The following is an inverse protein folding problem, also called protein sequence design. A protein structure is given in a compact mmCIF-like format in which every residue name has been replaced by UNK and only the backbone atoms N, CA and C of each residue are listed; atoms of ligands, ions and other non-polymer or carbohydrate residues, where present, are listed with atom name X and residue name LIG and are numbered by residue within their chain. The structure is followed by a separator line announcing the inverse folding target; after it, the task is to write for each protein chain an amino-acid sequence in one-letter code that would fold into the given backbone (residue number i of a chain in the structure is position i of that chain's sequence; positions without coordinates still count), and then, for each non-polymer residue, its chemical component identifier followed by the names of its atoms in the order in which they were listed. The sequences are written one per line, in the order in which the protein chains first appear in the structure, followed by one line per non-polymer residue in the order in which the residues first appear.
data_IF_911627715767
#
_entry.id   IF_911627715767
#
_cell.length_a   1.000
_cell.length_b   1.000
_cell.length_c   1.000
_cell.angle_alpha   90.00
_cell.angle_beta   90.00
_cell.angle_gamma   90.00
#
_symmetry.space_group_name_H-M   'P 1'
#
loop_
_entity.id
_entity.type
_entity.pdbx_description
1 polymer ?
#
# COMPACT_ATOMS: atom_id res chain seq x y z
N UNK A 1 -23.18 -8.88 -15.41
CA UNK A 1 -23.37 -9.05 -14.12
C UNK A 1 -22.14 -8.94 -12.97
N UNK A 2 -21.54 -9.95 -13.26
CA UNK A 2 -20.08 -9.83 -12.35
C UNK A 2 -19.00 -8.58 -12.01
N UNK A 3 -19.19 -7.88 -12.81
CA UNK A 3 -18.72 -6.37 -13.17
C UNK A 3 -19.18 -5.27 -11.98
N UNK A 4 -20.60 -5.68 -11.93
CA UNK A 4 -21.26 -4.59 -11.20
C UNK A 4 -21.42 -4.98 -9.52
N UNK A 5 -21.19 -6.41 -9.29
CA UNK A 5 -20.95 -7.01 -8.11
C UNK A 5 -19.50 -6.73 -7.56
N UNK A 6 -18.49 -6.59 -8.28
CA UNK A 6 -17.28 -6.44 -7.46
C UNK A 6 -16.58 -4.84 -7.30
N UNK A 7 -17.84 -3.98 -8.03
CA UNK A 7 -17.65 -2.44 -7.68
C UNK A 7 -18.46 -1.84 -6.81
N UNK A 8 -19.68 -2.76 -6.13
CA UNK A 8 -20.16 -2.68 -4.73
C UNK A 8 -19.35 -3.12 -3.65
N UNK A 9 -18.24 -4.44 -3.72
CA UNK A 9 -17.66 -5.10 -3.01
C UNK A 9 -16.61 -3.90 -2.62
N UNK A 10 -15.85 -3.60 -3.64
CA UNK A 10 -15.02 -2.21 -3.54
C UNK A 10 -14.98 -0.90 -3.22
N UNK A 11 -16.43 -0.67 -3.22
CA UNK A 11 -16.98 0.82 -3.03
C UNK A 11 -16.95 1.03 -1.15
N UNK A 12 -18.04 -0.47 -1.37
CA UNK A 12 -18.05 -0.86 0.41
C UNK A 12 -16.45 -0.98 1.06
N UNK A 13 -15.35 -1.82 0.76
CA UNK A 13 -13.93 -1.82 1.37
C UNK A 13 -13.81 -0.12 1.55
N UNK A 14 -13.74 0.21 0.45
CA UNK A 14 -12.68 1.54 0.26
C UNK A 14 -13.44 2.53 1.44
N UNK A 15 -14.52 2.53 1.15
CA UNK A 15 -15.27 2.95 2.88
C UNK A 15 -15.22 2.69 4.08
N UNK A 16 -14.99 0.62 4.48
CA UNK A 16 -14.49 0.46 5.86
C UNK A 16 -13.07 1.13 5.93
N UNK A 17 -12.15 1.06 5.18
CA UNK A 17 -10.68 1.31 5.20
C UNK A 17 -10.76 3.34 5.17
N UNK A 18 -11.87 3.68 4.64
CA UNK A 18 -11.13 5.29 5.14
C UNK A 18 -11.94 5.73 6.10
N UNK A 19 -12.70 4.93 6.69
CA UNK A 19 -13.31 5.39 8.64
C UNK A 19 -12.34 4.82 9.55
N UNK A 20 -11.93 3.62 9.31
CA UNK A 20 -10.63 3.07 10.05
C UNK A 20 -9.67 3.85 9.93
N UNK A 21 -9.30 4.58 9.09
CA UNK A 21 -8.43 5.51 9.14
C UNK A 21 -8.05 6.92 9.44
N UNK A 22 -9.37 7.07 9.22
CA UNK A 22 -10.01 8.73 10.28
C UNK A 22 -10.39 8.41 11.40
N UNK A 23 -10.64 6.74 12.60
CA UNK A 23 -10.49 6.63 13.61
C UNK A 23 -9.30 6.89 14.49
N UNK A 24 -8.37 5.97 14.03
CA UNK A 24 -7.14 5.95 14.12
C UNK A 24 -6.50 7.81 14.10
N UNK A 25 -6.31 8.38 13.18
CA UNK A 25 -6.13 9.62 12.54
C UNK A 25 -6.53 10.77 14.10
N UNK A 26 -7.90 10.55 14.01
CA UNK A 26 -8.78 11.00 15.58
C UNK A 26 -8.15 10.68 17.03
N UNK A 27 -7.67 9.49 17.16
CA UNK A 27 -6.80 9.09 18.11
C UNK A 27 -5.12 9.60 18.29
N UNK A 28 -5.06 10.75 17.11
CA UNK A 28 -3.55 11.07 16.81
C UNK A 28 -2.33 9.94 16.58
N UNK A 29 -2.78 9.38 16.22
CA UNK A 29 -2.26 8.30 15.39
C UNK A 29 -1.96 7.97 14.59
N UNK A 30 -0.60 7.75 13.69
CA UNK A 30 -0.21 7.35 11.96
C UNK A 30 -0.50 6.10 11.57
N UNK A 31 -1.53 6.09 11.18
CA UNK A 31 -2.06 4.68 10.27
C UNK A 31 -0.79 4.50 9.40
N UNK A 32 -0.24 2.96 8.85
CA UNK A 32 0.37 3.03 8.17
C UNK A 32 -0.27 1.42 7.48
N UNK A 33 -0.21 1.28 6.52
CA UNK A 33 -1.01 0.68 5.33
C UNK A 33 0.42 -0.59 5.03
N UNK A 34 0.68 -1.59 5.56
CA UNK A 34 1.48 -2.65 5.44
C UNK A 34 0.56 -3.61 4.19
N UNK A 35 1.28 -4.09 3.39
CA UNK A 35 1.06 -5.26 2.33
C UNK A 35 2.27 -5.87 1.82
N UNK A 36 2.06 -7.36 2.51
CA UNK A 36 3.08 -8.17 2.20
C UNK A 36 2.52 -8.64 0.59
N UNK A 37 3.85 -9.31 0.21
CA UNK A 37 3.77 -9.87 -1.09
C UNK A 37 2.60 -9.02 -2.31
N UNK A 38 2.51 -7.30 -2.09
CA UNK A 38 2.78 -6.38 -3.02
C UNK A 38 2.98 -6.82 -4.70
N UNK A 39 3.71 -7.78 -4.63
CA UNK A 39 3.93 -8.26 -6.06
C UNK A 39 3.03 -8.93 -6.48
N UNK A 40 2.26 -9.86 -6.36
CA UNK A 40 0.93 -10.10 -6.58
C UNK A 40 -0.53 -9.32 -6.67
N UNK A 41 -0.39 -7.91 -6.38
CA UNK A 41 -1.69 -7.42 -6.60
C UNK A 41 -1.86 -7.23 -8.47
N UNK A 42 -3.10 -7.00 -8.18
CA UNK A 42 -3.20 -6.22 -9.58
C UNK A 42 -3.15 -5.28 -9.81
N UNK A 43 -2.80 -4.56 -11.02
CA UNK A 43 -2.59 -3.35 -11.34
C UNK A 43 -3.30 -1.88 -11.14
N UNK A 44 -5.02 -2.53 -11.32
CA UNK A 44 -5.84 -1.73 -11.13
C UNK A 44 -5.75 -1.64 -9.49
N UNK A 45 -5.69 -2.28 -8.33
CA UNK A 45 -5.60 -1.97 -7.06
C UNK A 45 -4.48 -0.97 -6.70
N UNK A 46 -3.66 -0.63 -7.30
CA UNK A 46 -2.56 0.29 -7.07
C UNK A 46 -3.01 1.97 -7.28
N UNK A 47 -4.05 1.68 -8.12
CA UNK A 47 -4.78 3.20 -8.71
C UNK A 47 -6.03 3.27 -7.34
N UNK A 48 -6.63 2.26 -6.39
CA UNK A 48 -7.41 2.37 -5.93
C UNK A 48 -6.85 2.66 -4.51
N UNK A 49 -5.44 2.22 -4.32
CA UNK A 49 -4.77 2.58 -2.90
C UNK A 49 -4.68 4.04 -3.16
N UNK A 50 -3.89 4.81 -4.07
CA UNK A 50 -3.83 6.34 -4.35
C UNK A 50 -5.04 6.70 -3.89
N UNK A 51 -6.33 6.20 -4.21
CA UNK A 51 -7.03 6.87 -4.27
C UNK A 51 -7.55 7.02 -2.40
N UNK A 52 -7.26 5.95 -1.59
CA UNK A 52 -7.78 5.71 -0.27
C UNK A 52 -6.45 6.69 0.08
N UNK A 53 -5.52 6.77 0.06
CA UNK A 53 -4.51 8.10 0.64
C UNK A 53 -4.94 8.89 0.27
N UNK A 54 -5.46 9.77 -0.27
CA UNK A 54 -5.97 11.25 -0.82
C UNK A 54 -7.48 11.25 0.18
N UNK A 55 -6.93 12.18 1.28
CA UNK A 55 -8.22 12.51 2.18
C UNK A 55 -8.33 14.15 2.16
N UNK A 56 -9.73 14.27 1.84
CA UNK A 56 -10.75 15.63 0.95
C UNK A 56 -9.73 16.64 1.52
N UNK A 57 -8.75 17.18 0.72
CA UNK A 57 -8.35 18.78 0.18
C UNK A 57 -7.24 18.96 1.60
N UNK A 58 -7.06 18.20 2.34
CA UNK A 58 -5.93 18.57 3.43
C UNK A 58 -4.68 18.27 3.06
N UNK A 59 -3.88 18.63 2.67
CA UNK A 59 -2.65 18.67 2.38
C UNK A 59 -1.39 17.75 2.71
N UNK A 60 -2.06 17.04 4.12
CA UNK A 60 -1.08 15.88 4.24
C UNK A 60 -2.02 14.46 4.08
N UNK A 61 -1.33 13.39 3.62
CA UNK A 61 -1.65 12.44 3.48
C UNK A 61 -2.25 11.70 4.81
N UNK A 62 -3.09 11.20 5.39
CA UNK A 62 -3.73 10.58 6.54
C UNK A 62 -2.98 9.36 6.51
N UNK A 63 -2.62 8.63 5.82
CA UNK A 63 -2.22 7.38 5.58
C UNK A 63 -0.66 6.80 4.52
N UNK A 64 0.12 6.24 5.60
CA UNK A 64 1.67 5.99 5.27
C UNK A 64 1.23 4.65 4.50
N UNK A 65 2.11 4.34 3.30
CA UNK A 65 2.04 2.81 2.90
C UNK A 65 3.45 2.16 2.36
N UNK A 66 3.64 0.77 3.05
CA UNK A 66 4.88 0.19 2.73
C UNK A 66 4.01 -1.24 1.85
N UNK A 67 4.80 -1.02 0.97
CA UNK A 67 4.55 -2.42 -0.22
C UNK A 67 6.02 -3.39 0.07
N UNK A 68 5.60 -4.85 0.60
CA UNK A 68 6.37 -5.77 0.58
C UNK A 68 6.60 -6.68 -0.64
N UNK A 69 7.49 -7.09 -1.46
CA UNK A 69 6.95 -7.84 -2.44
C UNK A 69 8.36 -8.22 -2.77
N UNK A 70 8.38 -8.62 -4.18
CA UNK A 70 9.34 -9.21 -5.23
C UNK A 70 10.05 -8.22 -5.94
N UNK A 71 11.19 -8.50 -6.60
CA UNK A 71 11.76 -7.26 -7.22
C UNK A 71 10.81 -6.92 -8.39
N UNK A 72 10.02 -7.41 -9.24
CA UNK A 72 8.97 -7.44 -10.40
C UNK A 72 7.97 -5.89 -9.47
N UNK A 73 7.64 -5.73 -8.26
CA UNK A 73 6.52 -4.85 -7.82
C UNK A 73 7.26 -3.16 -7.95
N UNK A 74 8.64 -3.30 -8.01
CA UNK A 74 9.10 -1.91 -8.68
C UNK A 74 8.58 -1.51 -9.81
N UNK A 75 8.48 -2.75 -10.97
CA UNK A 75 8.25 -2.28 -12.47
C UNK A 75 7.19 -2.24 -12.47
N UNK A 76 6.07 -2.58 -11.77
CA UNK A 76 4.88 -2.44 -11.51
C UNK A 76 4.10 -1.08 -11.46
N UNK A 77 5.19 0.00 -9.99
CA UNK A 77 5.01 0.95 -9.87
C UNK A 77 5.59 1.74 -10.42
N UNK A 78 6.32 1.47 -11.52
CA UNK A 78 7.12 3.11 -12.59
C UNK A 78 6.35 2.95 -13.89
N UNK A 79 4.86 2.00 -13.90
CA UNK A 79 4.37 2.04 -15.43
C UNK A 79 3.36 3.41 -15.06
N UNK A 80 3.79 4.02 -16.17
CA UNK A 80 2.86 5.63 -16.03
C UNK A 80 2.01 5.80 -15.53
N UNK A 81 0.87 4.87 -15.48
CA UNK A 81 -0.91 4.79 -15.16
C UNK A 81 -0.57 5.09 -13.46
N UNK A 82 0.93 4.49 -12.66
CA UNK A 82 0.72 5.01 -11.16
C UNK A 82 1.69 5.78 -11.15
N UNK A 83 2.27 6.94 -11.80
CA UNK A 83 3.10 7.68 -11.27
C UNK A 83 2.77 8.45 -10.00
N UNK A 84 1.64 8.94 -9.84
CA UNK A 84 0.97 9.90 -8.72
C UNK A 84 0.96 8.75 -7.24
N UNK A 85 0.85 6.91 -7.37
CA UNK A 85 1.48 6.59 -6.33
C UNK A 85 2.98 6.51 -5.99
N UNK A 86 3.69 6.29 -7.58
CA UNK A 86 5.07 6.13 -7.21
C UNK A 86 5.71 7.22 -6.67
N UNK A 87 5.06 8.95 -7.15
CA UNK A 87 5.32 9.70 -6.17
C UNK A 87 5.40 10.35 -4.62
N UNK A 88 4.25 8.77 -4.09
CA UNK A 88 4.04 8.83 -2.71
C UNK A 88 5.51 7.75 -1.97
N UNK A 89 5.69 7.05 -2.82
CA UNK A 89 7.15 6.45 -2.78
C UNK A 89 7.94 7.41 -1.81
N UNK A 90 8.76 7.55 -0.82
CA UNK A 90 9.75 8.29 -0.56
C UNK A 90 10.72 7.64 -0.43
N UNK A 91 10.79 5.85 -0.09
CA UNK A 91 12.54 5.14 -0.06
C UNK A 91 11.82 4.01 -0.73
N UNK A 92 12.98 3.06 -1.48
CA UNK A 92 12.62 1.48 -1.63
C UNK A 92 14.21 1.13 -0.64
N UNK A 93 14.05 0.09 -0.53
CA UNK A 93 14.73 -0.64 0.21
C UNK A 93 14.33 -2.24 -0.25
N UNK A 94 15.59 -2.74 -0.75
CA UNK A 94 16.25 -4.49 -1.04
C UNK A 94 16.36 -5.11 0.10
N UNK A 95 15.69 -5.54 0.08
CA UNK A 95 15.90 -6.91 1.02
C UNK A 95 16.69 -7.72 0.71
N UNK A 96 18.19 -7.84 1.15
CA UNK A 96 18.73 -9.14 0.31
C UNK A 96 18.36 -10.33 1.32
N UNK A 97 18.62 -11.68 0.55
CA UNK A 97 18.68 -12.65 0.97
C UNK A 97 19.49 -12.80 2.18
N UNK A 98 19.02 -13.40 3.61
CA UNK A 98 20.16 -13.59 4.89
C UNK A 98 20.86 -14.73 4.58
N UNK A 99 22.26 -14.68 4.95
CA UNK A 99 23.37 -14.93 4.36
C UNK A 99 23.89 -16.34 5.52
N UNK A 100 23.86 -16.94 5.79
CA UNK A 100 24.39 -18.15 6.50
C UNK A 100 24.85 -17.42 7.77
N UNK A 101 25.81 -16.82 7.59
CA UNK A 101 25.96 -16.40 8.79
C UNK A 101 24.98 -15.23 9.31
N UNK A 102 24.00 -14.45 8.90
CA UNK A 102 23.01 -13.81 9.32
C UNK A 102 21.97 -14.63 10.43
N UNK A 103 21.75 -15.90 9.58
CA UNK A 103 20.43 -16.68 10.37
C UNK A 103 21.71 -17.59 11.95
N UNK A 104 22.94 -17.30 12.00
CA UNK A 104 23.56 -17.84 13.42
C UNK A 104 22.76 -16.59 14.14
N UNK A 105 22.88 -15.40 14.19
CA UNK A 105 22.43 -14.45 14.98
C UNK A 105 20.94 -14.33 15.06
N UNK A 106 20.35 -14.63 14.32
CA UNK A 106 18.69 -15.01 14.54
C UNK A 106 18.37 -15.42 15.31
N UNK A 107 18.90 -16.83 16.22
CA UNK A 107 18.49 -17.65 17.12
C UNK A 107 19.17 -17.85 18.54
N UNK A 108 20.11 -16.52 18.59
CA UNK A 108 20.83 -16.08 19.85
C UNK A 108 19.73 -15.30 20.39
#
# INVERSE_FOLDING_TARGET
MAHAFLVNSLAKLTRILRYAILEITQRKQNPILITDEASLMRLEIFAQLHTISQFDMVSKSLLSSVLAGQNNLVDKLLLYAFRPLASCIIGRSHLKGLKYKDMELSFA
#
